data_IF_645794347708
#
_entry.id   IF_645794347708
#
_cell.length_a   1.000
_cell.length_b   1.000
_cell.length_c   1.000
_cell.angle_alpha   90.00
_cell.angle_beta   90.00
_cell.angle_gamma   90.00
#
_symmetry.space_group_name_H-M   'P 1'
#
loop_
_entity.id
_entity.type
_entity.pdbx_description
1 polymer ?
#
# COMPACT_ATOMS: atom_id res chain seq x y z
N UNK A 1 8.50 -15.47 -23.70
CA UNK A 1 7.47 -15.74 -23.59
C UNK A 1 6.40 -15.43 -21.95
N UNK A 2 5.52 -14.83 -21.59
CA UNK A 2 4.15 -15.08 -20.53
C UNK A 2 3.97 -16.84 -20.69
N UNK A 3 3.52 -17.30 -19.23
CA UNK A 3 3.07 -18.77 -19.50
C UNK A 3 1.10 -18.68 -20.32
N UNK A 4 1.13 -19.57 -20.95
CA UNK A 4 -0.62 -19.29 -21.47
C UNK A 4 -2.01 -19.92 -19.92
N UNK A 5 -0.92 -20.80 -19.10
CA UNK A 5 -1.26 -21.01 -17.62
C UNK A 5 -1.16 -20.12 -16.29
N UNK A 6 -2.28 -20.31 -15.37
CA UNK A 6 -1.69 -19.85 -14.44
C UNK A 6 -1.13 -20.88 -13.60
N UNK A 7 -0.87 -21.87 -13.84
CA UNK A 7 -0.13 -23.04 -13.53
C UNK A 7 1.21 -22.80 -13.62
N UNK A 8 1.63 -22.26 -14.88
CA UNK A 8 3.20 -21.85 -15.62
C UNK A 8 3.33 -20.76 -14.91
N UNK A 9 3.06 -20.25 -13.99
CA UNK A 9 3.95 -19.33 -13.32
C UNK A 9 4.49 -19.61 -12.07
N UNK A 10 3.65 -20.79 -11.44
CA UNK A 10 4.70 -21.96 -10.11
C UNK A 10 6.09 -21.64 -10.62
N UNK A 11 6.58 -22.46 -11.64
CA UNK A 11 7.68 -23.07 -12.05
C UNK A 11 8.45 -21.69 -12.80
N UNK A 12 8.15 -20.24 -12.32
CA UNK A 12 8.51 -18.79 -12.93
C UNK A 12 8.48 -17.91 -12.09
N UNK A 13 9.24 -17.81 -11.04
CA UNK A 13 8.87 -16.81 -9.89
C UNK A 13 8.77 -15.81 -9.82
N UNK A 14 9.94 -15.28 -10.99
CA UNK A 14 9.89 -13.55 -11.74
C UNK A 14 8.71 -13.66 -12.61
N UNK A 15 8.05 -14.28 -13.33
CA UNK A 15 6.70 -14.18 -13.82
C UNK A 15 5.53 -14.47 -13.17
N UNK A 16 5.49 -14.66 -11.97
CA UNK A 16 4.54 -14.59 -10.88
C UNK A 16 5.08 -13.59 -10.13
N UNK A 17 5.84 -13.18 -9.68
CA UNK A 17 6.18 -11.56 -8.85
C UNK A 17 5.37 -10.90 -10.06
N UNK A 18 5.76 -10.34 -11.09
CA UNK A 18 5.32 -9.25 -12.12
C UNK A 18 4.09 -9.56 -12.60
N UNK A 19 3.17 -10.67 -12.48
CA UNK A 19 2.08 -10.61 -12.81
C UNK A 19 1.75 -10.49 -11.64
N UNK A 20 1.53 -11.02 -10.90
CA UNK A 20 1.91 -10.13 -9.03
C UNK A 20 1.06 -8.99 -9.04
N UNK A 21 2.36 -8.28 -9.26
CA UNK A 21 2.12 -7.01 -8.79
C UNK A 21 1.27 -6.17 -10.36
N UNK A 22 0.94 -6.62 -11.54
CA UNK A 22 0.60 -6.24 -12.04
C UNK A 22 -1.28 -6.27 -11.39
N UNK A 23 -1.50 -7.65 -11.27
CA UNK A 23 -2.76 -8.05 -10.35
C UNK A 23 -3.22 -7.23 -9.71
N UNK A 24 -2.51 -6.58 -8.76
CA UNK A 24 -2.34 -5.98 -7.40
C UNK A 24 -2.60 -4.48 -7.88
N UNK A 25 -2.12 -3.57 -8.85
CA UNK A 25 -2.06 -2.33 -9.46
C UNK A 25 -3.57 -2.29 -9.87
N UNK A 26 -3.60 -3.33 -10.88
CA UNK A 26 -5.29 -3.42 -11.97
C UNK A 26 -6.38 -3.69 -10.97
N UNK A 27 -6.14 -4.05 -10.15
CA UNK A 27 -8.11 -4.80 -9.52
C UNK A 27 -7.89 -6.19 -9.96
N UNK A 28 -7.38 -6.82 -11.14
CA UNK A 28 -7.39 -7.86 -11.60
C UNK A 28 -7.39 -9.28 -11.36
N UNK A 29 -7.61 -10.13 -11.24
CA UNK A 29 -6.82 -10.98 -10.70
C UNK A 29 -5.37 -11.74 -11.54
N UNK A 30 -4.72 -13.21 -11.44
CA UNK A 30 -3.67 -13.20 -11.71
C UNK A 30 -4.04 -13.92 -13.22
N UNK A 31 -5.36 -15.00 -13.22
CA UNK A 31 -5.76 -15.36 -14.06
C UNK A 31 -6.32 -14.63 -15.17
N UNK A 32 -7.07 -13.05 -15.03
CA UNK A 32 -7.12 -12.49 -16.03
C UNK A 32 -5.69 -11.53 -16.70
N UNK A 33 -4.45 -11.57 -15.99
CA UNK A 33 -4.00 -11.29 -16.37
C UNK A 33 -2.82 -11.92 -17.19
N UNK A 34 -3.03 -13.46 -16.44
CA UNK A 34 -2.37 -14.43 -17.88
C UNK A 34 -3.20 -14.28 -18.68
N UNK A 35 -4.35 -14.16 -18.94
CA UNK A 35 -5.26 -14.50 -20.02
C UNK A 35 -5.13 -13.35 -21.21
N UNK A 36 -5.13 -11.84 -20.61
CA UNK A 36 -4.84 -10.91 -21.49
C UNK A 36 -3.31 -10.87 -21.87
N UNK A 37 -2.33 -11.31 -21.54
CA UNK A 37 -0.78 -11.34 -21.58
C UNK A 37 -0.43 -12.81 -22.20
N UNK A 38 -1.02 -13.92 -22.45
CA UNK A 38 -0.60 -15.37 -23.05
C UNK A 38 -0.05 -14.97 -23.60
N UNK A 39 1.10 -15.76 -24.17
CA UNK A 39 2.09 -16.19 -25.07
C UNK A 39 2.68 -14.35 -25.31
N UNK A 40 2.62 -13.48 -25.28
CA UNK A 40 3.10 -12.02 -25.19
C UNK A 40 5.07 -11.79 -24.48
N UNK A 41 5.86 -11.38 -25.18
CA UNK A 41 7.29 -10.97 -24.56
C UNK A 41 7.16 -10.12 -23.37
N UNK A 42 8.00 -11.04 -22.47
CA UNK A 42 8.54 -10.10 -21.21
C UNK A 42 8.50 -8.17 -21.83
N UNK A 43 9.51 -7.98 -23.20
CA UNK A 43 9.47 -6.76 -23.22
C UNK A 43 8.23 -6.04 -23.81
N UNK A 44 6.97 -6.89 -23.63
CA UNK A 44 5.80 -5.90 -24.25
C UNK A 44 4.96 -6.22 -22.48
N UNK A 45 5.34 -6.81 -21.37
CA UNK A 45 4.65 -7.17 -20.25
C UNK A 45 5.58 -5.98 -19.22
N UNK A 46 6.33 -5.78 -19.10
CA UNK A 46 7.19 -5.02 -18.56
C UNK A 46 6.93 -3.47 -18.43
N UNK A 47 6.84 -2.96 -19.79
CA UNK A 47 6.38 -1.78 -20.09
C UNK A 47 5.25 -0.83 -19.57
N UNK A 48 3.72 -2.34 -20.19
CA UNK A 48 2.67 -2.29 -19.46
C UNK A 48 2.92 -2.23 -18.35
N UNK A 49 3.67 -2.82 -17.34
CA UNK A 49 3.27 -3.12 -16.21
C UNK A 49 4.02 -1.77 -15.12
N UNK A 50 5.09 -0.76 -15.84
CA UNK A 50 5.93 0.19 -15.65
C UNK A 50 4.51 1.13 -15.27
N UNK A 51 3.87 1.66 -17.05
CA UNK A 51 3.07 2.69 -17.14
C UNK A 51 2.10 2.14 -16.13
N UNK A 52 1.20 1.04 -15.88
CA UNK A 52 0.45 0.96 -15.10
C UNK A 52 0.93 1.33 -13.58
N UNK A 53 2.37 1.42 -13.30
CA UNK A 53 2.63 1.40 -12.20
C UNK A 53 2.96 3.32 -11.86
N UNK A 54 3.30 3.42 -12.28
CA UNK A 54 3.17 4.91 -12.72
C UNK A 54 2.19 5.52 -12.77
N UNK A 55 0.88 4.93 -13.40
CA UNK A 55 -0.61 5.65 -13.14
C UNK A 55 -0.86 5.40 -11.68
N UNK A 56 -1.07 4.47 -11.50
CA UNK A 56 -1.27 4.31 -9.92
C UNK A 56 -0.48 4.91 -8.54
N UNK A 57 0.55 5.21 -8.73
CA UNK A 57 1.62 5.75 -7.85
C UNK A 57 1.61 7.39 -7.89
N UNK A 58 1.37 7.79 -9.34
CA UNK A 58 1.28 9.54 -9.51
C UNK A 58 0.34 10.24 -8.51
N UNK A 59 -0.65 9.82 -8.60
CA UNK A 59 -1.99 10.14 -7.11
C UNK A 59 -1.14 10.56 -5.95
N UNK A 60 -0.74 9.27 -5.15
CA UNK A 60 -0.34 9.17 -4.09
C UNK A 60 1.01 10.38 -3.75
N UNK A 61 1.91 9.77 -5.15
CA UNK A 61 2.80 11.26 -5.22
C UNK A 61 2.76 12.65 -4.77
N UNK A 62 1.67 12.64 -5.48
CA UNK A 62 0.95 14.23 -5.68
C UNK A 62 0.91 14.56 -4.33
N UNK A 63 -0.06 13.72 -3.81
CA UNK A 63 -0.57 14.33 -2.37
C UNK A 63 0.34 14.39 -1.78
N UNK A 64 1.10 13.08 -1.11
CA UNK A 64 2.41 13.64 -0.51
C UNK A 64 3.29 14.27 -0.74
N UNK A 65 3.53 15.08 -2.26
CA UNK A 65 4.57 16.18 -2.12
C UNK A 65 3.29 17.54 -1.74
N UNK A 66 2.15 17.68 -1.85
CA UNK A 66 1.44 18.55 -1.43
C UNK A 66 1.29 19.14 0.05
N UNK A 67 1.19 17.71 0.82
CA UNK A 67 1.28 17.49 2.08
C UNK A 67 2.87 17.75 2.82
N UNK A 68 4.04 17.37 1.94
CA UNK A 68 4.84 17.94 2.63
C UNK A 68 5.58 19.38 2.56
N UNK A 69 4.66 19.85 1.32
CA UNK A 69 4.87 21.68 1.02
C UNK A 69 3.71 22.36 1.84
N UNK A 70 2.81 21.39 2.87
CA UNK A 70 2.35 22.15 4.34
C UNK A 70 2.58 21.68 5.47
N UNK A 71 3.67 21.80 6.61
CA UNK A 71 3.90 21.46 7.49
C UNK A 71 2.95 21.82 8.40
N UNK A 72 2.53 22.64 8.25
CA UNK A 72 1.45 23.42 9.28
C UNK A 72 0.28 22.74 9.59
N UNK A 73 -0.03 22.38 8.01
CA UNK A 73 -1.48 20.68 8.19
C UNK A 73 -0.77 19.77 8.97
N UNK A 74 0.15 19.42 7.97
CA UNK A 74 0.83 18.31 9.21
C UNK A 74 0.59 18.05 10.73
N UNK A 75 1.40 19.48 10.93
CA UNK A 75 1.38 19.49 12.58
C UNK A 75 -0.05 19.56 13.20
N UNK A 76 -1.00 19.96 12.64
CA UNK A 76 -2.61 20.11 13.18
C UNK A 76 -3.11 19.09 13.38
N UNK A 77 -2.86 17.65 11.96
CA UNK A 77 -3.43 16.82 11.94
C UNK A 77 -2.84 15.70 13.37
N UNK A 78 -1.27 16.06 13.42
CA UNK A 78 -1.11 15.03 14.37
C UNK A 78 -1.11 15.79 15.73
N UNK A 79 -1.30 16.51 15.92
CA UNK A 79 -1.71 17.37 17.43
C UNK A 79 -3.33 16.73 17.94
N UNK A 80 -4.30 17.16 16.57
CA UNK A 80 -5.40 16.23 17.10
C UNK A 80 -5.41 14.72 17.47
N UNK A 81 -4.31 14.33 16.54
CA UNK A 81 -4.54 13.00 16.83
C UNK A 81 -3.92 12.78 18.10
N UNK A 82 -2.48 13.30 18.38
CA UNK A 82 -1.89 12.95 19.89
C UNK A 82 -3.07 13.58 21.05
N UNK A 83 -4.55 14.59 20.90
CA UNK A 83 -4.82 14.81 21.65
C UNK A 83 -6.04 14.18 21.80
N UNK A 84 -7.01 13.45 20.79
CA UNK A 84 -7.01 12.56 21.10
C UNK A 84 -6.62 10.91 21.72
N UNK A 85 -6.12 10.50 21.59
CA UNK A 85 -4.59 9.36 21.84
C UNK A 85 -4.48 9.87 23.19
N UNK A 86 -4.52 10.95 23.80
CA UNK A 86 -3.94 11.41 25.04
C UNK A 86 -5.13 11.78 26.57
N UNK A 87 -6.62 11.42 25.69
CA UNK A 87 -7.90 11.67 26.55
C UNK A 87 -8.10 10.19 26.64
N UNK A 88 -7.84 9.35 25.95
CA UNK A 88 -7.62 7.97 26.09
C UNK A 88 -6.61 7.35 27.23
N UNK A 89 -5.47 7.37 26.99
CA UNK A 89 -4.68 7.38 28.06
C UNK A 89 -4.81 7.60 29.06
N UNK A 90 -5.16 8.72 29.84
CA UNK A 90 -5.23 9.35 30.57
C UNK A 90 -6.13 8.71 31.58
N UNK A 91 -7.52 8.20 30.85
CA UNK A 91 -8.33 7.29 31.46
C UNK A 91 -7.75 5.97 32.27
N UNK A 92 -6.48 5.57 31.46
CA UNK A 92 -6.29 3.92 31.82
C UNK A 92 -5.02 4.58 32.62
N UNK A 93 -4.61 5.66 32.68
CA UNK A 93 -3.69 6.13 33.60
C UNK A 93 -3.95 6.44 35.29
N UNK A 94 -5.26 6.62 34.80
CA UNK A 94 -5.87 7.34 36.32
C UNK A 94 -6.14 5.68 36.99
N UNK A 95 -6.77 5.23 36.18
CA UNK A 95 -6.90 3.53 37.02
C UNK A 95 -5.66 2.76 37.45
N UNK A 96 -4.95 3.08 36.72
CA UNK A 96 -2.99 2.59 36.87
C UNK A 96 -2.69 3.44 38.19
N UNK A 97 -3.00 4.32 38.32
CA UNK A 97 -2.16 5.21 39.09
C UNK A 97 -2.83 4.90 40.72
N UNK A 98 -4.13 4.92 40.76
CA UNK A 98 -5.56 4.36 41.76
C UNK A 98 -4.92 3.38 42.39
N UNK A 99 -4.44 2.15 41.39
CA UNK A 99 -4.08 0.88 41.81
C UNK A 99 -2.97 0.93 42.73
N UNK A 100 -2.05 1.52 41.82
CA UNK A 100 -0.60 1.33 42.71
C UNK A 100 -0.48 2.40 43.87
N UNK A 101 -1.70 3.12 44.24
CA UNK A 101 -1.45 3.78 45.01
C UNK A 101 -1.05 5.44 45.28
N UNK A 102 -0.60 5.48 44.33
CA UNK A 102 -0.61 7.49 43.62
C UNK A 102 -1.84 8.46 43.89
N UNK A 103 -1.90 9.07 44.82
CA UNK A 103 -3.21 9.99 44.49
C UNK A 103 -3.21 11.07 43.39
N UNK A 104 -3.75 10.80 42.89
CA UNK A 104 -3.98 11.42 41.39
C UNK A 104 -4.74 12.72 41.65
#
# INVERSE_FOLDING_TARGET
>A
PLPETPDGLKERPEAENLVGIYAALSGKTRAEVVTEFAGKEFSVFKPALADLAVDHLAPINSEMRRLLDDPAHVDAVLKDGADRARAIAEETMKEVKAIVGFLG
#
